data_IF_469453691552
#
_entry.id   IF_469453691552
#
_cell.length_a   1.000
_cell.length_b   1.000
_cell.length_c   1.000
_cell.angle_alpha   90.00
_cell.angle_beta   90.00
_cell.angle_gamma   90.00
#
_symmetry.space_group_name_H-M   'P 1'
#
loop_
_entity.id
_entity.type
_entity.pdbx_description
1 polymer ?
#
# COMPACT_ATOMS: atom_id res chain seq x y z
N UNK A 1 70.54 37.52 22.93
CA UNK A 1 69.53 38.07 23.08
C UNK A 1 68.80 37.12 21.97
N UNK A 2 68.13 36.63 22.51
CA UNK A 2 67.34 34.73 22.02
C UNK A 2 66.35 35.09 21.44
N UNK A 3 66.02 34.69 19.84
CA UNK A 3 65.01 35.02 19.07
C UNK A 3 64.21 33.32 19.08
N UNK A 4 62.89 33.39 19.33
CA UNK A 4 62.33 32.04 19.66
C UNK A 4 61.51 32.50 18.29
N UNK A 5 61.27 31.57 17.39
CA UNK A 5 61.00 31.07 16.41
C UNK A 5 59.64 30.33 16.94
N UNK A 6 58.60 30.70 16.62
CA UNK A 6 57.30 29.78 16.48
C UNK A 6 56.68 29.23 15.16
N UNK A 7 57.26 27.90 15.30
CA UNK A 7 56.12 27.37 14.26
C UNK A 7 54.46 27.00 14.36
N UNK A 8 54.24 27.26 13.46
CA UNK A 8 52.76 26.99 13.58
C UNK A 8 52.59 25.98 12.40
N UNK A 9 51.92 24.68 13.24
CA UNK A 9 51.53 22.94 12.75
C UNK A 9 50.26 23.71 12.50
N UNK A 10 50.34 23.31 10.57
CA UNK A 10 48.61 23.36 9.89
C UNK A 10 47.82 21.61 10.61
N UNK A 11 47.34 21.64 11.24
CA UNK A 11 46.03 20.77 11.36
C UNK A 11 45.26 20.83 9.99
N UNK A 12 45.63 19.40 9.14
CA UNK A 12 44.82 18.73 8.02
C UNK A 12 43.62 18.42 9.01
N UNK A 13 42.63 18.81 8.16
CA UNK A 13 41.20 17.73 8.66
C UNK A 13 41.14 16.97 8.05
N UNK A 14 41.24 15.85 7.81
CA UNK A 14 41.18 14.59 7.12
C UNK A 14 39.30 14.27 7.31
N UNK A 15 38.65 14.39 5.91
CA UNK A 15 37.31 14.10 5.68
C UNK A 15 37.47 12.32 5.87
N UNK A 16 37.49 11.81 7.06
CA UNK A 16 36.82 10.16 7.23
C UNK A 16 35.36 10.44 6.69
N UNK A 17 35.49 9.89 5.41
CA UNK A 17 34.29 9.64 4.56
C UNK A 17 33.90 7.88 5.22
N UNK A 18 32.69 7.90 5.92
CA UNK A 18 32.41 6.69 6.69
C UNK A 18 31.86 5.68 5.70
N UNK A 19 32.99 4.79 4.95
CA UNK A 19 32.57 3.54 4.47
C UNK A 19 31.30 3.00 5.31
N UNK A 20 30.01 2.99 4.41
CA UNK A 20 29.24 2.25 5.34
C UNK A 20 29.64 0.75 5.04
N UNK A 21 29.66 -0.02 6.15
CA UNK A 21 30.25 -1.61 6.15
C UNK A 21 28.74 -2.26 5.24
N UNK A 22 28.74 -3.40 4.55
CA UNK A 22 27.67 -4.07 4.43
C UNK A 22 27.21 -4.86 5.91
N UNK A 23 26.21 -4.65 6.04
CA UNK A 23 25.65 -5.42 7.51
C UNK A 23 25.56 -6.90 6.69
N UNK A 24 26.40 -7.62 7.70
CA UNK A 24 26.26 -9.03 7.73
C UNK A 24 25.04 -9.35 8.04
N UNK A 25 24.57 -9.96 7.41
CA UNK A 25 23.20 -10.86 8.01
C UNK A 25 23.45 -12.61 7.19
N UNK A 26 23.75 -13.20 8.76
CA UNK A 26 23.76 -14.38 9.19
C UNK A 26 22.74 -14.95 8.07
N UNK A 27 23.66 -16.12 6.89
CA UNK A 27 22.78 -16.76 6.10
C UNK A 27 22.41 -18.26 7.66
N UNK A 28 21.07 -17.98 8.12
CA UNK A 28 20.71 -18.69 8.95
C UNK A 28 19.39 -19.77 8.14
N UNK A 29 19.48 -20.38 8.18
CA UNK A 29 18.30 -21.78 7.42
C UNK A 29 17.04 -21.80 8.67
N UNK A 30 15.88 -21.35 7.96
CA UNK A 30 14.70 -21.26 8.17
C UNK A 30 14.32 -22.01 9.63
N UNK A 31 14.59 -21.66 10.67
CA UNK A 31 13.79 -22.72 11.75
C UNK A 31 12.66 -23.06 11.95
N UNK A 32 12.14 -22.76 11.16
CA UNK A 32 10.18 -22.95 11.56
C UNK A 32 9.80 -23.45 10.60
N UNK A 33 9.31 -24.52 10.47
CA UNK A 33 8.31 -25.37 9.18
C UNK A 33 7.12 -25.05 9.55
N UNK A 34 6.43 -24.87 11.37
CA UNK A 34 5.41 -24.29 11.83
C UNK A 34 5.05 -22.98 11.05
N UNK A 35 3.71 -23.58 10.52
CA UNK A 35 2.29 -22.16 10.30
C UNK A 35 2.42 -20.75 11.12
N UNK A 36 3.06 -19.64 10.59
CA UNK A 36 2.41 -19.00 12.02
C UNK A 36 1.48 -18.12 10.88
N UNK A 37 0.56 -18.90 12.02
CA UNK A 37 -1.24 -18.72 11.63
C UNK A 37 -1.87 -16.69 11.90
N UNK A 38 -1.92 -16.62 10.77
CA UNK A 38 -2.51 -15.53 10.51
C UNK A 38 -4.08 -15.60 11.52
N UNK A 39 -4.46 -16.41 11.62
CA UNK A 39 -5.74 -16.93 12.27
C UNK A 39 -5.39 -16.15 13.68
N UNK A 40 -6.46 -15.33 13.95
CA UNK A 40 -7.21 -15.01 15.47
C UNK A 40 -5.93 -13.65 16.26
N UNK A 41 -5.01 -13.00 15.35
CA UNK A 41 -4.10 -11.97 15.94
C UNK A 41 -5.42 -10.84 15.49
N UNK A 42 -6.57 -10.67 14.95
CA UNK A 42 -7.71 -9.43 14.29
C UNK A 42 -8.47 -8.89 15.24
N UNK A 43 -8.65 -10.32 16.22
CA UNK A 43 -10.63 -10.31 17.45
C UNK A 43 -9.74 -9.99 18.65
N UNK A 44 -9.80 -9.22 19.84
CA UNK A 44 -9.39 -8.70 20.77
C UNK A 44 -11.03 -8.69 21.17
N UNK A 45 -11.68 -8.85 22.44
CA UNK A 45 -12.60 -8.67 23.31
C UNK A 45 -14.07 -8.79 22.10
N UNK A 46 -13.80 -9.38 20.90
CA UNK A 46 -15.15 -8.92 20.03
C UNK A 46 -14.98 -8.13 19.09
N UNK A 47 -14.09 -7.33 19.74
CA UNK A 47 -13.79 -6.11 18.39
C UNK A 47 -12.40 -6.83 17.54
N UNK A 48 -12.31 -6.08 15.96
CA UNK A 48 -11.35 -6.10 15.21
C UNK A 48 -10.31 -5.18 15.58
N UNK A 49 -8.87 -5.70 16.07
CA UNK A 49 -7.88 -4.79 16.01
C UNK A 49 -6.86 -5.66 14.73
N UNK A 50 -6.25 -3.96 14.88
CA UNK A 50 -5.38 -4.35 13.29
C UNK A 50 -3.86 -4.49 14.18
N UNK A 51 -3.05 -5.37 13.83
CA UNK A 51 -1.67 -4.89 14.06
C UNK A 51 -0.97 -3.62 13.78
N UNK A 52 -0.50 -3.26 14.67
CA UNK A 52 -0.19 -1.58 13.82
C UNK A 52 1.81 -1.70 14.10
N UNK A 53 1.93 -2.68 14.45
CA UNK A 53 3.82 -2.77 14.80
C UNK A 53 4.23 -3.45 13.43
N UNK A 54 4.47 -1.99 12.44
CA UNK A 54 5.30 -2.48 11.47
C UNK A 54 6.99 -2.83 11.53
N UNK A 55 7.66 -2.83 10.68
CA UNK A 55 8.88 -2.94 10.37
C UNK A 55 9.54 -1.10 9.85
N UNK A 56 9.46 -0.34 11.03
CA UNK A 56 9.31 1.09 10.66
C UNK A 56 10.91 1.94 10.36
N UNK A 57 11.68 0.89 9.25
CA UNK A 57 12.79 1.52 8.31
C UNK A 57 12.52 2.24 7.63
N UNK A 58 13.09 3.21 7.19
CA UNK A 58 12.67 4.37 6.10
C UNK A 58 13.60 4.17 4.98
N UNK A 59 13.08 4.38 4.12
CA UNK A 59 13.85 4.51 2.77
C UNK A 59 14.18 5.93 2.36
N UNK A 60 14.94 7.02 3.18
CA UNK A 60 15.30 8.46 2.59
C UNK A 60 16.16 8.75 1.45
N UNK A 61 16.51 9.61 1.07
CA UNK A 61 16.86 10.02 -0.18
C UNK A 61 18.68 9.84 -0.13
N UNK A 62 19.00 9.78 1.37
CA UNK A 62 20.75 9.85 1.40
C UNK A 62 20.80 8.55 2.96
N UNK A 63 19.75 8.07 2.87
CA UNK A 63 19.84 6.68 3.59
C UNK A 63 19.51 7.34 5.53
N UNK A 64 19.70 8.64 5.55
CA UNK A 64 19.80 9.22 6.94
C UNK A 64 18.80 9.12 7.83
N UNK A 65 18.43 8.50 9.20
CA UNK A 65 17.50 7.81 10.12
C UNK A 65 16.38 9.19 9.86
N UNK A 66 15.07 8.62 9.94
CA UNK A 66 13.76 9.10 10.11
C UNK A 66 13.72 10.08 11.02
N UNK A 67 12.43 11.07 11.01
CA UNK A 67 12.57 11.84 12.45
C UNK A 67 12.26 11.57 13.55
N UNK A 68 12.20 10.17 13.68
CA UNK A 68 11.44 9.69 15.00
C UNK A 68 12.77 8.51 15.41
N UNK A 69 13.97 8.40 14.41
CA UNK A 69 15.37 7.90 14.91
C UNK A 69 14.41 6.52 14.39
N UNK A 70 13.79 6.24 13.49
CA UNK A 70 13.79 4.95 12.28
C UNK A 70 14.88 4.85 11.49
N UNK A 71 15.62 3.74 11.77
CA UNK A 71 16.78 3.41 10.30
C UNK A 71 16.50 3.55 9.75
N UNK A 72 17.28 4.42 8.61
CA UNK A 72 17.36 4.86 7.38
C UNK A 72 17.87 4.10 6.02
N UNK A 73 17.50 3.77 5.10
CA UNK A 73 18.02 3.32 4.10
C UNK A 73 17.73 4.18 2.57
N UNK A 74 19.07 3.95 1.58
CA UNK A 74 19.26 5.10 1.08
C UNK A 74 18.38 4.90 -0.48
N UNK A 75 17.44 5.61 -0.65
CA UNK A 75 17.05 5.69 -2.22
C UNK A 75 17.58 5.58 -3.41
N UNK A 76 17.78 4.47 -3.92
CA UNK A 76 18.86 4.06 -5.13
C UNK A 76 17.93 3.41 -5.64
N UNK A 77 18.00 3.62 -6.74
CA UNK A 77 17.40 3.05 -8.20
C UNK A 77 17.92 1.46 -8.16
N UNK A 78 17.17 0.38 -8.28
CA UNK A 78 16.96 -1.16 -9.19
C UNK A 78 17.63 -1.62 -7.71
N UNK A 79 17.63 -1.00 -6.52
CA UNK A 79 18.26 -1.38 -4.77
C UNK A 79 16.99 -2.06 -4.59
N UNK A 80 15.61 -2.02 -4.55
CA UNK A 80 14.76 -2.60 -3.92
C UNK A 80 13.16 -2.84 -5.12
N UNK A 81 13.16 -3.82 -4.56
CA UNK A 81 11.94 -4.68 -5.00
C UNK A 81 10.79 -4.22 -3.93
N UNK A 82 9.40 -3.66 -4.51
CA UNK A 82 8.17 -3.28 -3.37
C UNK A 82 7.35 -5.10 -4.23
N UNK A 83 6.84 -5.91 -2.83
CA UNK A 83 5.92 -6.95 -3.02
C UNK A 83 4.70 -6.66 -2.64
N UNK A 84 3.94 -6.40 -3.59
CA UNK A 84 2.70 -5.99 -3.35
C UNK A 84 1.62 -6.89 -4.02
N UNK A 85 1.02 -7.75 -3.28
CA UNK A 85 -0.65 -8.35 -3.68
C UNK A 85 -1.49 -7.74 -4.27
N UNK A 86 -2.07 -8.02 -5.68
CA UNK A 86 -3.32 -7.26 -6.40
C UNK A 86 -4.09 -7.06 -5.21
N UNK A 87 -4.93 -8.23 -4.66
CA UNK A 87 -5.97 -8.13 -3.53
C UNK A 87 -6.12 -7.35 -2.71
N UNK A 88 -5.00 -6.95 -1.50
CA UNK A 88 -4.56 -6.21 -0.59
C UNK A 88 -4.79 -4.80 -0.95
N UNK A 89 -5.77 -3.93 0.02
CA UNK A 89 -6.00 -3.04 -0.29
C UNK A 89 -4.58 -1.94 0.02
N UNK A 90 -3.91 -2.25 0.80
CA UNK A 90 -2.62 -1.69 2.00
C UNK A 90 -1.69 -1.34 0.36
N UNK A 91 -1.61 -3.32 -0.10
CA UNK A 91 -0.40 -2.76 -1.19
C UNK A 91 -0.79 -2.25 -2.24
N UNK A 92 -2.15 -2.14 -2.98
CA UNK A 92 -2.35 -1.52 -3.66
C UNK A 92 -2.45 -0.09 -3.63
N UNK A 93 -1.87 0.57 -2.89
CA UNK A 93 -1.91 2.14 -2.65
C UNK A 93 -0.25 2.39 -2.85
N UNK A 94 0.56 1.45 -2.68
CA UNK A 94 1.87 2.08 -2.61
C UNK A 94 2.28 1.51 -4.64
N UNK A 95 1.53 0.93 -5.01
CA UNK A 95 1.45 0.42 -6.50
C UNK A 95 0.83 1.64 -7.35
N UNK A 96 -0.10 1.72 -6.87
CA UNK A 96 -0.92 3.36 -7.30
C UNK A 96 0.33 4.54 -7.64
N UNK A 97 0.56 5.11 -6.21
CA UNK A 97 1.59 6.15 -6.21
C UNK A 97 3.16 5.92 -6.88
N UNK A 98 3.37 4.33 -6.67
CA UNK A 98 4.99 3.79 -7.68
C UNK A 98 4.51 4.47 -9.32
N UNK A 99 3.16 4.16 -9.76
CA UNK A 99 2.86 4.56 -10.94
C UNK A 99 2.43 5.87 -11.41
N UNK A 100 1.83 6.50 -10.68
CA UNK A 100 2.04 8.19 -10.57
C UNK A 100 3.34 8.73 -10.38
N UNK A 101 3.73 8.09 -9.72
CA UNK A 101 5.30 8.94 -9.58
C UNK A 101 6.15 8.53 -10.52
N UNK A 102 6.26 7.10 -11.39
CA UNK A 102 7.29 7.13 -12.45
C UNK A 102 8.02 6.04 -11.82
N UNK A 103 8.32 5.54 -10.59
CA UNK A 103 9.18 4.54 -10.38
C UNK A 103 8.93 3.43 -10.38
N UNK A 104 8.80 3.12 -11.56
CA UNK A 104 8.78 1.90 -11.92
C UNK A 104 10.46 0.93 -12.26
N UNK A 105 10.91 2.05 -13.09
CA UNK A 105 12.58 1.95 -13.26
C UNK A 105 13.37 2.09 -11.95
N UNK A 106 12.69 2.72 -10.96
CA UNK A 106 13.57 2.99 -9.52
C UNK A 106 13.35 1.41 -8.60
N UNK A 107 12.11 1.26 -8.97
CA UNK A 107 11.76 -0.15 -7.73
C UNK A 107 10.75 -1.13 -8.26
N UNK A 108 11.91 -2.09 -8.74
CA UNK A 108 10.96 -3.31 -9.08
C UNK A 108 9.24 -3.82 -8.50
N UNK A 109 8.72 -4.55 -9.21
CA UNK A 109 7.37 -5.44 -8.28
C UNK A 109 7.57 -6.59 -8.73
N UNK A 110 7.44 -7.26 -7.30
CA UNK A 110 7.18 -8.68 -7.47
C UNK A 110 5.34 -8.81 -6.36
N UNK A 111 4.57 -9.94 -7.52
CA UNK A 111 2.56 -9.89 -7.45
C UNK A 111 3.00 -11.32 -6.97
N UNK A 112 2.84 -11.63 -5.55
CA UNK A 112 2.56 -12.55 -4.82
C UNK A 112 1.07 -13.15 -5.59
N UNK A 113 0.35 -14.38 -5.35
CA UNK A 113 -0.82 -14.91 -5.66
C UNK A 113 -1.76 -14.36 -5.01
N UNK A 114 -2.90 -14.80 -5.35
CA UNK A 114 -4.18 -13.66 -4.56
C UNK A 114 -4.52 -14.46 -3.36
N UNK A 115 -4.20 -15.93 -3.21
CA UNK A 115 -4.43 -16.98 -2.08
C UNK A 115 -2.74 -16.77 -1.40
N UNK A 116 -2.83 -17.15 -0.25
CA UNK A 116 -1.84 -17.42 0.79
C UNK A 116 -2.20 -18.90 1.66
N UNK A 117 -1.32 -20.04 1.88
CA UNK A 117 -1.16 -20.74 2.80
C UNK A 117 -0.87 -20.18 4.62
N UNK A 118 -0.71 -21.11 5.56
CA UNK A 118 -0.96 -20.90 6.94
C UNK A 118 0.21 -20.07 7.13
N UNK A 119 1.75 -20.00 6.29
CA UNK A 119 2.59 -19.86 6.22
C UNK A 119 2.64 -18.03 5.46
N UNK A 120 2.35 -17.78 4.58
CA UNK A 120 2.73 -16.75 3.84
C UNK A 120 2.05 -16.36 2.47
N UNK A 121 2.25 -15.31 1.64
CA UNK A 121 2.16 -15.10 0.56
C UNK A 121 2.97 -16.00 -0.60
N UNK A 122 2.68 -16.62 -1.45
CA UNK A 122 3.53 -17.65 -2.12
C UNK A 122 3.30 -16.80 -3.62
N UNK A 123 4.54 -17.26 -4.63
CA UNK A 123 4.85 -16.55 -5.55
C UNK A 123 4.34 -17.90 -7.02
N UNK A 124 3.11 -18.52 -6.08
CA UNK A 124 2.50 -19.54 -7.13
C UNK A 124 1.66 -18.63 -8.88
N UNK A 125 1.83 -17.95 -8.98
CA UNK A 125 1.52 -17.26 -10.54
C UNK A 125 2.82 -17.21 -11.03
N UNK A 126 4.07 -16.86 -10.43
CA UNK A 126 5.40 -17.10 -11.34
C UNK A 126 5.96 -18.15 -11.50
N UNK A 127 6.54 -18.16 -13.06
CA UNK A 127 7.40 -19.34 -13.26
C UNK A 127 7.77 -20.24 -12.10
N UNK A 128 8.14 -21.35 -12.02
CA UNK A 128 8.38 -22.09 -10.97
C UNK A 128 8.48 -21.76 -9.41
N UNK A 129 7.50 -20.96 -9.35
CA UNK A 129 6.40 -21.08 -8.36
C UNK A 129 7.50 -19.71 -7.27
N UNK A 130 8.24 -18.77 -7.96
CA UNK A 130 9.22 -18.27 -7.72
C UNK A 130 9.23 -16.88 -7.83
N UNK A 131 9.29 -15.80 -7.03
CA UNK A 131 9.26 -14.54 -7.45
C UNK A 131 10.96 -14.66 -8.22
N UNK A 132 10.74 -13.77 -9.39
CA UNK A 132 11.88 -13.76 -10.77
C UNK A 132 13.41 -13.07 -10.28
N UNK A 133 13.10 -11.95 -9.00
CA UNK A 133 13.83 -11.51 -8.54
C UNK A 133 14.54 -11.99 -7.50
N UNK A 134 13.61 -12.29 -6.51
CA UNK A 134 14.93 -12.79 -5.39
C UNK A 134 14.46 -14.26 -5.30
N UNK A 135 14.00 -15.21 -5.81
CA UNK A 135 14.29 -16.35 -5.90
C UNK A 135 13.33 -17.17 -4.93
N UNK A 136 12.46 -16.79 -4.18
CA UNK A 136 11.29 -16.98 -3.18
C UNK A 136 10.63 -17.82 -3.65
N UNK A 137 10.20 -18.67 -2.59
CA UNK A 137 8.56 -19.45 -2.98
C UNK A 137 7.65 -18.70 -1.88
N UNK A 138 7.86 -17.57 -1.21
CA UNK A 138 7.48 -17.32 0.00
C UNK A 138 7.94 -15.63 0.83
N UNK A 139 7.10 -15.14 0.76
CA UNK A 139 7.46 -13.60 1.17
C UNK A 139 8.05 -13.89 2.31
N UNK A 140 7.35 -14.98 3.19
CA UNK A 140 8.42 -15.23 4.36
C UNK A 140 9.92 -15.09 4.74
N UNK A 141 10.43 -15.59 3.88
CA UNK A 141 11.37 -15.98 3.48
C UNK A 141 12.46 -14.36 3.82
N UNK A 142 11.83 -13.10 3.04
CA UNK A 142 12.81 -12.34 3.12
C UNK A 142 12.46 -11.62 4.58
N UNK A 143 11.56 -11.75 4.98
CA UNK A 143 11.26 -11.59 6.74
C UNK A 143 12.42 -11.78 7.61
N UNK A 144 12.24 -13.37 7.57
CA UNK A 144 13.34 -14.27 8.42
C UNK A 144 14.86 -14.33 7.96
N UNK A 145 15.05 -14.08 6.80
CA UNK A 145 16.50 -13.17 6.25
C UNK A 145 16.84 -11.85 6.81
N UNK A 146 15.84 -11.45 7.28
CA UNK A 146 16.10 -10.16 8.37
C UNK A 146 16.00 -10.61 9.72
N UNK A 147 15.04 -11.66 10.18
CA UNK A 147 14.57 -11.36 11.44
C UNK A 147 14.18 -12.66 11.50
N UNK A 148 14.89 -13.87 12.12
CA UNK A 148 14.63 -14.95 11.70
C UNK A 148 13.83 -15.86 12.62
N UNK A 149 13.52 -14.84 13.67
CA UNK A 149 12.26 -15.35 14.95
C UNK A 149 11.40 -13.91 15.00
N UNK A 150 10.64 -13.31 13.53
CA UNK A 150 9.98 -12.48 13.24
C UNK A 150 8.49 -13.35 13.74
N UNK A 151 8.02 -12.37 15.20
CA UNK A 151 6.88 -13.18 15.87
C UNK A 151 5.68 -12.67 15.22
N UNK A 152 5.25 -11.63 14.21
CA UNK A 152 4.23 -11.68 13.21
C UNK A 152 3.80 -12.19 12.60
N UNK A 153 2.63 -11.66 11.52
CA UNK A 153 1.93 -11.75 10.83
C UNK A 153 3.19 -11.45 9.43
N UNK A 154 2.99 -12.09 8.26
CA UNK A 154 3.90 -11.55 6.79
C UNK A 154 3.15 -10.87 6.30
N UNK A 155 3.21 -9.29 6.10
CA UNK A 155 1.77 -8.58 5.25
C UNK A 155 2.49 -8.44 4.26
N UNK A 156 1.88 -8.12 2.85
CA UNK A 156 2.04 -6.67 2.44
C UNK A 156 0.98 -5.48 2.30
N UNK A 157 2.17 -4.20 1.89
CA UNK A 157 3.11 -4.62 0.98
C UNK A 157 4.30 -4.55 1.69
N UNK A 158 5.39 -5.15 1.52
CA UNK A 158 6.79 -5.33 1.72
C UNK A 158 7.74 -4.54 0.64
N UNK A 159 8.84 -3.91 1.43
CA UNK A 159 10.10 -3.18 0.73
C UNK A 159 11.08 -4.39 1.08
N UNK A 160 11.87 -5.09 -0.44
CA UNK A 160 12.92 -5.64 0.15
C UNK A 160 14.04 -5.55 -0.86
N UNK A 161 15.10 -5.36 -0.03
CA UNK A 161 16.46 -5.04 -0.68
C UNK A 161 16.48 -6.42 -1.18
N UNK A 162 16.78 -6.00 -2.63
CA UNK A 162 17.33 -7.28 -3.82
C UNK A 162 18.65 -7.83 -3.22
N UNK A 163 19.91 -7.50 -3.06
CA UNK A 163 21.07 -7.67 -3.03
C UNK A 163 21.08 -9.06 -1.45
N UNK A 164 20.65 -8.47 -0.27
CA UNK A 164 20.25 -9.23 0.87
C UNK A 164 19.61 -10.47 0.81
N UNK A 165 18.31 -9.98 -0.12
CA UNK A 165 16.79 -10.80 -0.24
C UNK A 165 16.14 -10.64 1.18
N UNK A 166 16.15 -9.31 1.97
CA UNK A 166 16.30 -9.13 3.33
C UNK A 166 14.82 -7.86 3.50
N UNK A 167 13.73 -7.88 3.84
CA UNK A 167 12.75 -7.09 4.58
C UNK A 167 13.52 -5.84 4.97
N UNK A 168 13.19 -4.94 4.30
CA UNK A 168 13.16 -3.41 4.34
C UNK A 168 11.99 -2.98 5.64
N UNK A 169 10.84 -2.89 5.20
CA UNK A 169 10.05 -2.54 5.82
C UNK A 169 8.61 -2.63 5.09
N UNK A 170 7.71 -2.79 5.77
CA UNK A 170 5.98 -3.19 5.58
C UNK A 170 5.68 -1.93 6.37
N UNK A 171 6.04 -0.72 6.69
CA UNK A 171 4.91 0.20 7.12
C UNK A 171 4.40 0.54 5.91
N UNK A 172 3.16 0.55 5.56
CA UNK A 172 2.26 0.68 4.24
C UNK A 172 1.99 2.15 3.93
N UNK A 173 1.50 2.74 5.75
CA UNK A 173 1.04 4.25 5.85
C UNK A 173 2.51 4.99 5.71
N UNK A 174 3.64 4.91 5.74
CA UNK A 174 4.77 5.62 5.71
C UNK A 174 5.39 5.31 3.84
N UNK A 175 5.29 3.91 3.45
CA UNK A 175 5.99 3.51 2.32
C UNK A 175 5.71 4.75 1.27
N UNK A 176 4.09 4.68 0.76
CA UNK A 176 3.28 5.87 0.14
C UNK A 176 4.34 7.49 0.50
N UNK A 177 4.01 7.87 1.19
CA UNK A 177 4.83 9.01 1.46
C UNK A 177 6.66 9.36 0.95
N UNK A 178 7.00 8.18 1.78
CA UNK A 178 8.57 8.18 1.51
C UNK A 178 8.96 8.38 -0.15
N UNK A 179 7.50 7.44 -0.90
CA UNK A 179 7.51 7.30 -2.64
C UNK A 179 7.52 9.23 -3.17
N UNK A 180 6.80 9.77 -1.81
CA UNK A 180 6.27 10.63 -2.13
C UNK A 180 7.01 12.00 -2.48
N UNK A 181 8.16 11.72 -1.08
CA UNK A 181 8.97 12.96 -0.62
C UNK A 181 10.12 12.83 -0.51
N UNK A 182 10.96 11.18 -0.70
CA UNK A 182 12.52 11.13 -0.63
C UNK A 182 12.81 10.41 -1.73
N UNK A 183 11.69 9.91 -2.67
CA UNK A 183 12.08 9.59 -3.75
C UNK A 183 12.15 10.31 -5.48
N UNK A 184 12.14 11.85 -4.53
CA UNK A 184 11.42 12.80 -6.10
C UNK A 184 12.57 13.12 -6.92
N UNK A 185 14.01 12.46 -6.82
CA UNK A 185 15.07 12.75 -8.15
C UNK A 185 15.15 11.46 -8.90
N UNK A 186 13.89 10.56 -8.75
CA UNK A 186 13.54 9.10 -9.64
C UNK A 186 12.23 9.86 -10.24
N UNK A 187 11.30 10.59 -9.98
CA UNK A 187 10.27 10.83 -10.18
C UNK A 187 10.33 10.93 -11.68
N UNK A 188 9.24 10.60 -12.49
CA UNK A 188 9.09 11.12 -14.04
C UNK A 188 8.99 11.94 -13.95
N UNK A 189 9.71 13.02 -15.38
CA UNK A 189 9.07 14.46 -15.56
C UNK A 189 7.45 14.56 -15.65
N UNK A 190 6.41 15.46 -14.93
CA UNK A 190 5.05 15.81 -14.91
C UNK A 190 5.12 14.44 -13.83
N UNK A 191 5.70 14.10 -12.90
CA UNK A 191 4.43 13.02 -11.89
C UNK A 191 4.17 14.31 -11.14
N UNK A 192 2.72 13.85 -10.59
CA UNK A 192 1.94 14.97 -9.71
C UNK A 192 2.46 15.25 -8.29
N UNK A 193 2.14 15.86 -7.61
CA UNK A 193 2.75 16.43 -6.61
C UNK A 193 1.88 15.44 -5.19
N UNK A 194 1.28 14.47 -4.92
CA UNK A 194 0.53 13.87 -4.10
C UNK A 194 0.22 13.68 -2.37
N UNK A 195 1.40 14.77 -2.33
CA UNK A 195 1.51 15.11 -0.79
C UNK A 195 2.23 17.04 -0.42
N UNK A 196 1.96 17.75 -1.16
CA UNK A 196 2.46 18.62 -1.28
C UNK A 196 2.05 19.76 0.04
N UNK A 197 3.28 20.53 -0.12
CA UNK A 197 3.37 20.56 1.87
C UNK A 197 2.54 21.88 2.47
N UNK A 198 1.82 22.66 1.86
CA UNK A 198 0.48 23.43 2.04
C UNK A 198 -0.83 22.72 2.15
N UNK A 199 -0.55 20.97 1.74
CA UNK A 199 -2.13 20.49 1.85
C UNK A 199 -1.89 19.12 2.84
N UNK A 200 -0.72 19.39 3.75
CA UNK A 200 -0.37 18.42 4.36
C UNK A 200 -1.43 18.05 5.63
N UNK A 201 -1.46 19.13 6.12
CA UNK A 201 -2.51 19.59 7.96
C UNK A 201 -3.87 18.83 6.73
N UNK A 202 -4.26 18.94 6.27
CA UNK A 202 -5.79 18.46 5.82
C UNK A 202 -5.71 17.11 5.45
N UNK A 203 -4.72 17.00 4.81
CA UNK A 203 -4.60 15.34 3.67
C UNK A 203 -4.28 14.41 5.22
N UNK A 204 -4.05 15.01 6.05
CA UNK A 204 -3.37 14.04 7.03
C UNK A 204 -5.04 13.71 8.19
N UNK A 205 -5.69 15.26 8.47
CA UNK A 205 -6.54 15.21 9.40
C UNK A 205 -7.49 14.22 8.08
N UNK A 206 -7.91 14.26 7.00
CA UNK A 206 -9.09 13.11 6.06
C UNK A 206 -8.40 12.15 5.85
N UNK A 207 -7.22 11.62 5.57
CA UNK A 207 -6.21 9.97 6.27
C UNK A 207 -6.36 9.21 7.47
N UNK A 208 -6.75 10.49 8.30
CA UNK A 208 -7.01 9.76 9.78
C UNK A 208 -8.73 9.12 9.77
N UNK A 209 -9.45 10.17 9.40
CA UNK A 209 -10.87 9.97 9.73
C UNK A 209 -10.99 8.44 8.71
N UNK A 210 -10.50 8.83 7.62
CA UNK A 210 -10.62 7.52 6.22
C UNK A 210 -9.90 6.43 6.99
N UNK A 211 -8.79 6.45 7.44
CA UNK A 211 -8.18 5.59 8.39
C UNK A 211 -8.67 4.34 9.46
N UNK A 212 -9.54 4.84 9.94
CA UNK A 212 -10.05 4.72 11.13
C UNK A 212 -11.25 3.91 10.97
N UNK A 213 -12.21 4.89 10.04
CA UNK A 213 -13.85 4.82 9.94
C UNK A 213 -14.02 4.08 8.57
N UNK A 214 -13.28 3.96 7.41
CA UNK A 214 -13.48 3.48 6.37
C UNK A 214 -12.58 2.59 5.99
N UNK A 215 -11.41 2.83 5.84
CA UNK A 215 -10.33 1.52 5.11
C UNK A 215 -10.23 0.43 6.40
N UNK A 216 -10.53 0.68 8.16
CA UNK A 216 -10.24 -0.27 8.94
C UNK A 216 -11.82 -0.72 9.24
N UNK A 217 -12.75 0.26 8.75
CA UNK A 217 -14.64 0.35 9.23
C UNK A 217 -15.23 -1.16 8.77
N UNK A 218 -14.43 -1.17 7.32
CA UNK A 218 -15.09 -2.76 6.41
C UNK A 218 -14.33 -3.82 7.15
N UNK A 219 -13.52 -3.98 8.09
CA UNK A 219 -12.95 -4.70 8.34
C UNK A 219 -13.53 -5.35 9.88
N UNK A 220 -13.68 -3.89 10.85
CA UNK A 220 -14.28 -3.98 12.12
C UNK A 220 -15.56 -4.44 11.72
N UNK A 221 -16.59 -4.29 10.35
CA UNK A 221 -18.02 -5.05 10.30
C UNK A 221 -17.15 -6.37 10.21
N UNK A 222 -16.58 -6.85 8.94
CA UNK A 222 -16.71 -8.29 8.55
C UNK A 222 -15.64 -9.25 9.05
N UNK A 223 -14.82 -8.34 10.53
CA UNK A 223 -14.18 -9.68 11.23
C UNK A 223 -14.98 -9.35 12.89
N UNK A 224 -16.37 -8.50 12.84
CA UNK A 224 -16.58 -8.14 14.40
C UNK A 224 -17.09 -9.92 15.20
N UNK A 225 -16.65 -10.03 16.19
CA UNK A 225 -17.04 -11.26 17.07
C UNK A 225 -18.42 -11.11 17.97
N UNK A 226 -18.93 -10.24 17.95
CA UNK A 226 -20.41 -9.98 18.57
C UNK A 226 -21.51 -8.98 17.69
N UNK A 227 -22.50 -8.81 18.18
CA UNK A 227 -23.69 -8.17 17.57
C UNK A 227 -23.21 -6.89 17.87
N UNK A 228 -22.51 -6.43 19.22
CA UNK A 228 -23.04 -5.33 19.54
C UNK A 228 -21.33 -4.14 18.54
N UNK A 229 -20.30 -5.24 18.70
CA UNK A 229 -19.08 -4.78 17.95
C UNK A 229 -19.64 -4.41 16.41
N UNK A 230 -20.37 -5.62 15.67
CA UNK A 230 -20.91 -4.91 14.50
C UNK A 230 -21.58 -3.50 14.28
N UNK A 231 -22.60 -3.82 15.16
CA UNK A 231 -23.59 -2.20 15.11
C UNK A 231 -22.79 -1.10 15.68
N UNK A 232 -21.23 -1.14 16.46
CA UNK A 232 -21.06 0.21 16.67
C UNK A 232 -19.90 0.34 15.16
N UNK A 233 -19.45 -0.64 14.50
CA UNK A 233 -18.23 -0.47 13.63
C UNK A 233 -19.54 -0.16 12.19
N UNK A 234 -20.55 -0.50 12.18
CA UNK A 234 -21.29 -0.67 10.87
C UNK A 234 -21.93 1.09 11.41
N UNK A 235 -22.17 1.43 12.26
CA UNK A 235 -22.55 2.65 12.59
C UNK A 235 -21.98 3.93 12.17
N UNK A 236 -20.64 3.77 12.57
CA UNK A 236 -19.58 4.42 12.46
C UNK A 236 -18.61 4.26 10.84
N UNK A 237 -19.02 3.45 10.51
CA UNK A 237 -18.94 2.75 8.58
C UNK A 237 -19.52 4.36 7.99
N UNK A 238 -20.44 4.03 8.20
CA UNK A 238 -21.73 4.09 7.42
C UNK A 238 -21.82 6.23 7.57
N UNK A 239 -21.56 6.78 8.91
CA UNK A 239 -21.66 8.03 8.94
C UNK A 239 -20.64 8.72 8.39
N UNK A 240 -19.46 7.95 8.02
CA UNK A 240 -18.23 7.95 7.27
C UNK A 240 -18.60 8.32 5.93
N UNK A 241 -18.85 7.16 5.15
CA UNK A 241 -19.49 6.71 4.08
C UNK A 241 -20.68 8.10 3.43
N UNK A 242 -21.52 8.68 4.42
CA UNK A 242 -22.66 9.84 4.24
C UNK A 242 -21.73 11.16 4.40
N UNK A 243 -20.83 11.61 5.06
CA UNK A 243 -19.70 12.33 5.36
C UNK A 243 -18.83 12.70 3.91
N UNK A 244 -18.33 11.37 3.30
CA UNK A 244 -17.48 11.19 2.24
C UNK A 244 -18.94 11.59 0.96
N UNK A 245 -19.86 11.49 0.99
CA UNK A 245 -20.98 11.20 -0.14
C UNK A 245 -20.95 13.06 -0.01
N UNK A 246 -21.55 13.54 1.13
CA UNK A 246 -21.71 14.85 1.19
C UNK A 246 -20.52 16.21 0.66
N UNK A 247 -18.90 15.56 1.01
CA UNK A 247 -17.82 16.15 0.84
C UNK A 247 -17.54 16.01 -0.54
N UNK A 248 -18.04 14.57 -1.35
CA UNK A 248 -17.43 14.52 -2.96
C UNK A 248 -18.85 15.01 -3.47
N UNK A 249 -19.86 15.76 -2.80
CA UNK A 249 -20.95 16.23 -4.04
C UNK A 249 -20.63 17.78 -4.31
N UNK A 250 -19.62 18.33 -3.36
CA UNK A 250 -19.55 19.79 -4.33
C UNK A 250 -17.71 20.02 -4.82
N UNK A 251 -16.68 18.78 -4.32
CA UNK A 251 -15.83 19.23 -5.06
C UNK A 251 -15.31 17.35 -5.33
N UNK A 252 -14.16 17.98 -6.56
CA UNK A 252 -14.14 15.97 -7.33
C UNK A 252 -13.04 15.46 -6.73
N UNK A 253 -12.03 15.46 -5.81
CA UNK A 253 -11.09 15.21 -5.28
C UNK A 253 -11.26 15.45 -3.50
N UNK A 254 -10.68 14.53 -2.60
CA UNK A 254 -11.03 14.78 -1.07
C UNK A 254 -10.58 15.85 -0.59
N UNK A 255 -8.98 16.83 -1.05
CA UNK A 255 -8.60 17.56 -0.85
C UNK A 255 -7.32 18.39 -1.75
N UNK A 256 -7.93 19.61 -2.08
CA UNK A 256 -7.56 20.80 -3.49
C UNK A 256 -8.38 20.26 -4.38
N UNK A 257 -7.23 20.43 -5.73
CA UNK A 257 -8.03 20.77 -6.69
C UNK A 257 -7.40 19.48 -7.98
N UNK A 258 -6.53 18.63 -7.15
CA UNK A 258 -6.18 17.42 -7.69
C UNK A 258 -5.82 16.37 -6.87
N UNK A 259 -5.65 15.17 -7.67
CA UNK A 259 -5.23 13.70 -6.63
C UNK A 259 -4.29 13.61 -5.55
N UNK A 260 -4.49 13.53 -4.38
CA UNK A 260 -3.29 13.60 -3.56
C UNK A 260 -3.22 12.21 -2.88
N UNK A 261 -2.74 11.97 -1.16
CA UNK A 261 -2.84 10.58 -0.89
C UNK A 261 -3.70 10.19 -0.18
N UNK A 262 -4.40 10.96 -0.17
CA UNK A 262 -5.95 10.91 0.54
C UNK A 262 -6.76 10.19 -0.25
N UNK A 263 -7.08 10.17 -1.70
CA UNK A 263 -7.95 9.77 -2.63
C UNK A 263 -7.52 8.36 -2.99
N UNK A 264 -5.74 8.10 -2.95
CA UNK A 264 -5.05 6.72 -3.16
C UNK A 264 -5.77 6.35 -1.93
N UNK A 265 -5.83 6.78 -0.69
CA UNK A 265 -5.91 5.55 0.83
C UNK A 265 -7.34 5.21 0.43
N UNK A 266 -8.20 6.37 0.14
CA UNK A 266 -9.79 5.74 0.02
C UNK A 266 -10.26 5.26 -1.09
N UNK A 267 -9.45 5.24 -2.58
CA UNK A 267 -9.89 4.58 -3.65
C UNK A 267 -10.09 3.14 -3.39
N UNK A 268 -8.67 2.60 -2.92
CA UNK A 268 -8.33 1.13 -2.80
C UNK A 268 -9.59 0.50 -2.22
N UNK A 269 -10.15 1.33 -1.24
CA UNK A 269 -11.26 0.53 -0.53
C UNK A 269 -12.45 0.50 -1.62
N UNK A 270 -12.80 1.70 -1.94
CA UNK A 270 -14.11 2.16 -2.67
C UNK A 270 -14.12 0.78 -3.96
N UNK A 271 -12.66 0.96 -4.51
CA UNK A 271 -12.65 -0.26 -5.48
C UNK A 271 -13.45 -1.78 -5.19
N UNK A 272 -12.83 -1.67 -3.96
CA UNK A 272 -13.21 -3.49 -3.18
C UNK A 272 -14.82 -3.61 -2.56
N UNK A 273 -15.50 -2.34 -2.92
CA UNK A 273 -16.76 -1.98 -1.79
C UNK A 273 -17.77 -3.04 -2.23
N UNK A 274 -18.28 -2.78 -3.51
CA UNK A 274 -19.58 -3.56 -4.02
C UNK A 274 -18.79 -5.51 -4.07
N UNK A 275 -17.91 -5.32 -4.49
CA UNK A 275 -17.38 -6.83 -5.13
C UNK A 275 -16.92 -7.36 -3.67
N UNK A 276 -16.71 -6.87 -2.63
CA UNK A 276 -16.31 -7.60 -1.56
C UNK A 276 -17.10 -6.93 -0.18
N UNK A 277 -16.68 -6.30 0.49
CA UNK A 277 -17.38 -5.66 1.40
C UNK A 277 -18.81 -5.53 1.93
N UNK A 278 -19.38 -5.01 1.13
CA UNK A 278 -20.83 -5.13 1.03
C UNK A 278 -21.26 -6.17 1.27
N UNK A 279 -21.05 -7.45 0.80
CA UNK A 279 -21.70 -8.37 0.81
C UNK A 279 -20.84 -9.75 1.48
N UNK A 280 -19.40 -10.03 1.27
CA UNK A 280 -18.68 -10.88 2.64
C UNK A 280 -18.36 -10.20 3.83
N UNK A 281 -18.37 -8.69 3.90
CA UNK A 281 -17.88 -7.80 5.35
C UNK A 281 -19.34 -7.59 5.82
N UNK A 282 -20.52 -7.97 5.25
CA UNK A 282 -21.86 -7.39 5.36
C UNK A 282 -22.16 -5.81 5.68
N UNK A 283 -21.10 -4.75 4.99
CA UNK A 283 -21.05 -3.49 5.09
C UNK A 283 -22.74 -2.79 3.73
N UNK A 284 -23.54 -3.64 4.43
CA UNK A 284 -24.84 -3.37 3.46
C UNK A 284 -25.31 -2.51 3.43
N UNK A 285 -25.61 -1.31 4.15
CA UNK A 285 -26.82 -0.57 4.22
C UNK A 285 -27.07 0.00 2.70
N UNK A 286 -26.00 0.56 2.00
CA UNK A 286 -26.01 0.75 0.19
C UNK A 286 -24.30 0.17 -0.66
N UNK A 287 -25.04 -0.21 -1.51
CA UNK A 287 -23.86 -0.81 -2.61
C UNK A 287 -22.97 1.30 -2.54
N UNK A 288 -21.34 0.84 -3.21
CA UNK A 288 -21.19 1.79 -3.70
C UNK A 288 -21.87 2.99 -5.01
N UNK A 289 -22.31 1.97 -5.86
CA UNK A 289 -23.45 2.44 -7.01
C UNK A 289 -24.54 2.79 -6.45
N UNK A 290 -24.96 2.81 -5.23
CA UNK A 290 -26.27 3.77 -4.93
C UNK A 290 -25.63 4.99 -4.64
N UNK A 291 -24.75 5.53 -3.88
CA UNK A 291 -23.76 6.92 -3.89
C UNK A 291 -23.38 6.96 -4.82
N UNK A 292 -23.94 8.53 -5.27
CA UNK A 292 -23.94 9.45 -6.34
C UNK A 292 -22.89 9.77 -6.38
N UNK A 293 -22.05 10.24 -5.40
CA UNK A 293 -21.06 11.16 -5.36
C UNK A 293 -19.95 10.31 -5.26
N UNK A 294 -20.05 9.69 -4.13
CA UNK A 294 -19.18 8.31 -3.94
C UNK A 294 -18.57 7.69 -5.33
N UNK A 295 -19.45 7.36 -6.11
CA UNK A 295 -20.02 6.32 -6.90
C UNK A 295 -19.15 6.91 -8.59
N UNK A 296 -19.41 8.34 -8.77
CA UNK A 296 -18.88 9.33 -9.67
C UNK A 296 -17.42 9.41 -8.91
N UNK A 297 -17.12 9.45 -7.83
CA UNK A 297 -15.70 9.55 -7.84
C UNK A 297 -14.58 8.72 -7.74
N UNK A 298 -15.20 7.12 -7.57
CA UNK A 298 -14.83 6.09 -7.62
C UNK A 298 -14.34 5.46 -9.16
N UNK A 299 -15.71 6.05 -10.32
CA UNK A 299 -15.25 5.88 -11.73
C UNK A 299 -14.31 7.01 -12.51
N UNK A 300 -14.06 8.23 -11.68
CA UNK A 300 -13.11 8.95 -11.70
C UNK A 300 -11.78 8.84 -11.93
N UNK A 301 -11.66 8.00 -10.55
CA UNK A 301 -10.01 7.57 -9.94
C UNK A 301 -10.42 6.40 -11.21
N UNK A 302 -10.76 5.41 -11.13
CA UNK A 302 -10.82 4.28 -11.54
C UNK A 302 -10.49 4.16 -13.30
N UNK A 303 -11.07 5.48 -13.81
CA UNK A 303 -10.77 5.68 -15.49
C UNK A 303 -9.50 6.83 -15.43
N UNK A 304 -9.12 7.28 -14.27
CA UNK A 304 -7.75 8.09 -14.32
C UNK A 304 -6.45 7.11 -14.71
N UNK A 305 -5.27 6.98 -15.48
CA UNK A 305 -4.33 5.96 -15.49
C UNK A 305 -3.66 6.25 -13.88
N UNK A 306 -2.79 5.12 -13.60
CA UNK A 306 -2.18 5.14 -12.60
C UNK A 306 -3.11 4.05 -11.67
N UNK A 307 -4.93 3.73 -11.56
CA UNK A 307 -5.47 3.71 -10.62
C UNK A 307 -6.08 2.35 -11.07
N UNK A 308 -7.02 2.70 -12.19
CA UNK A 308 -8.17 1.23 -12.80
C UNK A 308 -7.44 0.24 -13.17
N UNK A 309 -6.05 0.46 -13.57
CA UNK A 309 -4.83 -0.18 -14.62
C UNK A 309 -4.58 -1.37 -13.71
N UNK A 310 -3.99 -0.87 -12.11
CA UNK A 310 -3.84 -1.54 -11.08
C UNK A 310 -4.96 -2.58 -10.43
N UNK A 311 -6.19 -2.08 -10.68
CA UNK A 311 -7.41 -3.42 -10.33
C UNK A 311 -7.78 -4.74 -10.86
N UNK A 312 -6.79 -5.77 -10.41
CA UNK A 312 -7.63 -7.18 -10.66
C UNK A 312 -8.88 -7.53 -9.61
N UNK A 313 -10.15 -7.36 -10.40
CA UNK A 313 -11.29 -7.86 -9.43
C UNK A 313 -11.36 -9.67 -9.51
N UNK A 314 -10.70 -9.72 -10.52
CA UNK A 314 -10.67 -11.83 -10.14
C UNK A 314 -9.83 -11.82 -8.96
N UNK A 315 -8.43 -11.65 -8.80
CA UNK A 315 -7.41 -12.20 -7.62
C UNK A 315 -8.45 -11.55 -6.15
N UNK A 316 -8.85 -9.96 -6.34
CA UNK A 316 -9.76 -9.50 -4.95
C UNK A 316 -10.36 -10.19 -4.48
N UNK A 317 -11.88 -10.65 -5.39
CA UNK A 317 -12.79 -12.00 -4.95
C UNK A 317 -11.93 -13.21 -4.44
N UNK A 318 -10.97 -13.76 -4.77
CA UNK A 318 -10.08 -15.03 -4.69
C UNK A 318 -9.53 -15.06 -3.39
N UNK A 319 -9.14 -13.56 -3.40
CA UNK A 319 -8.34 -13.93 -1.37
C UNK A 319 -9.29 -13.58 -0.81
N UNK A 320 -10.25 -12.71 -0.81
CA UNK A 320 -11.25 -12.26 0.51
C UNK A 320 -11.83 -13.97 0.47
N UNK A 321 -12.48 -14.23 -0.91
CA UNK A 321 -13.59 -15.30 -0.48
C UNK A 321 -13.29 -16.86 -0.06
N UNK A 322 -11.79 -16.83 -0.62
CA UNK A 322 -10.94 -18.35 -0.49
C UNK A 322 -10.03 -18.03 0.88
N UNK A 323 -9.62 -16.97 1.62
CA UNK A 323 -8.68 -17.06 2.20
C UNK A 323 -9.67 -16.82 4.13
N UNK A 324 -10.71 -16.17 3.88
CA UNK A 324 -11.37 -16.13 4.89
C UNK A 324 -12.24 -17.23 5.38
N UNK A 325 -11.74 -18.26 5.35
CA UNK A 325 -12.65 -19.31 5.94
C UNK A 325 -13.87 -19.38 7.20
N UNK A 326 -13.17 -18.05 8.35
CA UNK A 326 -14.47 -18.48 9.48
C UNK A 326 -15.69 -17.41 8.79
N UNK A 327 -15.70 -16.12 7.74
CA UNK A 327 -16.49 -15.78 7.13
C UNK A 327 -17.26 -16.62 6.04
N UNK A 328 -16.90 -17.28 5.23
CA UNK A 328 -16.81 -18.20 3.61
C UNK A 328 -16.50 -19.41 4.15
N UNK A 329 -16.97 -20.49 4.66
CA UNK A 329 -16.27 -21.58 5.18
C UNK A 329 -16.64 -22.41 3.83
N UNK A 330 -17.20 -22.38 2.86
CA UNK A 330 -17.46 -22.81 1.16
C UNK A 330 -16.40 -22.75 0.43
N UNK A 331 -15.61 -21.48 0.95
CA UNK A 331 -15.01 -20.74 -0.42
C UNK A 331 -15.64 -20.71 -1.81
N UNK A 332 -16.27 -20.50 -1.59
CA UNK A 332 -17.90 -20.02 -2.98
C UNK A 332 -16.98 -18.45 -3.40
N UNK A 333 -16.35 -18.23 -4.61
CA UNK A 333 -16.12 -16.87 -4.85
C UNK A 333 -17.21 -16.35 -5.76
N UNK A 334 -18.06 -15.39 -5.32
CA UNK A 334 -19.12 -14.90 -5.79
C UNK A 334 -19.04 -14.80 -7.69
N UNK A 335 -20.33 -14.68 -8.38
CA UNK A 335 -19.67 -14.54 -9.78
C UNK A 335 -19.80 -12.47 -9.78
N UNK A 336 -20.85 -11.92 -9.18
CA UNK A 336 -21.49 -10.59 -9.07
C UNK A 336 -19.91 -9.85 -7.99
N UNK A 337 -20.25 -8.56 -8.06
CA UNK A 337 -21.11 -7.82 -8.97
C UNK A 337 -20.77 -8.09 -10.85
N UNK A 338 -21.68 -6.54 -11.27
CA UNK A 338 -21.34 -6.66 -13.05
C UNK A 338 -20.45 -5.46 -12.73
N UNK A 339 -19.07 -5.49 -13.47
CA UNK A 339 -18.28 -4.57 -13.29
C UNK A 339 -18.05 -3.25 -14.78
N UNK A 340 -18.82 -3.94 -15.64
CA UNK A 340 -18.81 -2.72 -16.58
C UNK A 340 -19.57 -1.08 -16.54
N UNK A 341 -19.85 -1.06 -15.46
CA UNK A 341 -20.39 0.02 -14.46
C UNK A 341 -19.26 1.11 -14.13
N UNK A 342 -17.78 0.75 -14.15
CA UNK A 342 -16.62 1.72 -13.60
C UNK A 342 -16.27 1.87 -15.21
N UNK A 343 -16.47 2.03 -16.13
CA UNK A 343 -15.92 2.19 -17.71
C UNK A 343 -17.18 3.81 -17.87
N UNK A 344 -18.19 3.51 -17.41
CA UNK A 344 -19.60 4.78 -17.35
C UNK A 344 -18.56 5.62 -17.15
N UNK A 345 -19.13 6.91 -17.88
CA UNK A 345 -18.97 8.20 -17.73
C UNK A 345 -19.40 9.09 -16.22
N UNK A 346 -18.30 9.26 -15.59
CA UNK A 346 -18.67 9.66 -14.49
C UNK A 346 -19.40 11.17 -14.08
N UNK A 347 -18.80 12.53 -15.37
CA UNK A 347 -19.26 13.79 -15.14
C UNK A 347 -19.06 14.40 -14.57
N UNK A 348 -17.56 14.23 -14.13
CA UNK A 348 -16.74 14.94 -12.52
C UNK A 348 -16.29 16.01 -12.45
N UNK A 349 -15.43 15.86 -14.12
CA UNK A 349 -14.96 17.28 -14.84
C UNK A 349 -15.78 18.35 -14.63
N UNK A 350 -17.08 18.27 -14.61
CA UNK A 350 -17.47 19.27 -14.19
C UNK A 350 -17.64 20.35 -12.95
N UNK A 351 -17.05 19.73 -12.11
CA UNK A 351 -16.84 20.18 -10.79
C UNK A 351 -15.44 20.67 -10.34
N UNK A 352 -14.96 20.92 -11.51
CA UNK A 352 -13.61 21.49 -11.61
C UNK A 352 -11.85 20.74 -11.57
N UNK A 353 -10.63 20.91 -11.17
CA UNK A 353 -9.76 20.45 -10.81
C UNK A 353 -9.06 19.53 -11.96
N UNK A 354 -7.91 18.58 -12.24
CA UNK A 354 -7.22 18.55 -12.64
C UNK A 354 -6.84 17.01 -12.21
N UNK A 355 -6.35 15.97 -12.43
CA UNK A 355 -6.11 14.74 -11.62
C UNK A 355 -4.70 15.38 -11.60
N UNK A 356 -4.15 15.40 -12.49
CA UNK A 356 -2.55 15.32 -12.01
C UNK A 356 -2.06 16.58 -11.48
N UNK A 357 -2.66 17.62 -11.66
CA UNK A 357 -2.29 19.10 -10.90
C UNK A 357 -1.80 19.69 -12.25
N UNK A 358 -0.76 20.00 -12.38
CA UNK A 358 -0.13 20.46 -13.03
C UNK A 358 0.93 19.64 -14.08
N UNK A 359 0.91 18.20 -13.70
CA UNK A 359 1.61 17.54 -14.03
C UNK A 359 1.04 16.71 -15.28
N UNK A 360 1.53 15.76 -15.75
CA UNK A 360 0.43 14.86 -17.04
C UNK A 360 0.23 13.37 -16.20
N UNK A 361 -0.36 12.60 -17.20
CA UNK A 361 -1.11 11.20 -16.83
C UNK A 361 0.56 10.34 -16.77
N UNK A 362 0.69 9.28 -15.92
CA UNK A 362 1.63 8.21 -16.48
C UNK A 362 1.13 7.42 -17.69
N UNK A 363 2.26 7.02 -18.34
CA UNK A 363 3.06 6.69 -19.30
C UNK A 363 1.60 4.64 -19.55
N UNK A 364 2.18 4.26 -20.38
CA UNK A 364 1.20 2.65 -20.02
C UNK A 364 1.47 1.72 -19.28
N UNK A 365 0.98 0.61 -18.99
CA UNK A 365 1.78 -0.14 -17.83
C UNK A 365 2.56 -0.41 -18.72
N UNK A 366 3.83 -0.96 -17.39
CA UNK A 366 5.00 -1.64 -17.84
C UNK A 366 4.59 -3.32 -18.28
N UNK A 367 5.22 -3.61 -19.10
CA UNK A 367 4.84 -5.58 -19.91
C UNK A 367 5.23 -6.21 -18.50
N UNK A 368 4.39 -6.85 -18.44
CA UNK A 368 4.61 -8.09 -17.09
C UNK A 368 3.60 -7.49 -15.70
N UNK A 369 3.42 -6.05 -15.73
CA UNK A 369 2.41 -5.66 -14.74
C UNK A 369 1.05 -5.23 -15.07
N UNK A 370 1.23 -5.55 -15.96
CA UNK A 370 -0.80 -5.29 -16.37
C UNK A 370 -1.87 -6.29 -15.77
N UNK A 371 -2.64 -6.08 -15.66
CA UNK A 371 -4.03 -6.95 -15.18
C UNK A 371 -4.14 -7.77 -16.40
N UNK A 372 -4.37 -8.79 -16.17
CA UNK A 372 -4.81 -10.35 -16.84
C UNK A 372 -5.94 -9.58 -17.61
N UNK A 373 -6.04 -10.03 -18.74
CA UNK A 373 -7.69 -9.70 -19.78
C UNK A 373 -8.60 -10.67 -19.17
N UNK A 374 -9.97 -10.24 -18.74
CA UNK A 374 -10.99 -10.29 -18.20
C UNK A 374 -11.29 -10.05 -17.06
N UNK A 375 -10.14 -9.70 -16.22
CA UNK A 375 -9.72 -9.37 -14.53
C UNK A 375 -9.90 -7.88 -14.31
N UNK A 376 -10.28 -7.07 -14.89
CA UNK A 376 -10.36 -5.60 -14.96
C UNK A 376 -11.72 -5.39 -14.87
N UNK A 377 -12.05 -4.32 -15.28
CA UNK A 377 -13.83 -3.90 -15.36
C UNK A 377 -14.47 -4.17 -16.73
N UNK A 378 -13.22 -4.28 -18.19
CA UNK A 378 -14.04 -4.54 -19.00
C UNK A 378 -13.22 -5.43 -19.85
#
# INVERSE_FOLDING_TARGET
>A
MSEKTSTVEAHGRGRHAAESQPREFHSAEPRSTEPHSTKGAYVTGGEFTRDTNYIEDRITRDGTPGPNGEPGWPAEPGRYRLIAARACPWANRTVIVRRLLGLEDAISLGQPGPTHDARSWTFDLDADGKDPVLGIERLQDAYFRRFPDYPRGITVPAVVEIASGAVVTNNYPQITLDFSTEWTDFHRPGAPQLYPEHLRGEIDSVNKRVFTEVNNGVYRCGFAGSQEAYDAAYTRLWNAMDWLEERLSGQRYLVGDSITEADVRLFTTLARFDAVYHGHFKCNRNKLTEMPALWGYARDLFQTPGFGDTIDFVQIKQHYYIVHEDINPTQIVPAGPELSGWLSAHGRESLGGSPFGQGTPPGPVRAGEEVAPGHGAG
#
